data_IF_832586465600
#
_entry.id   IF_832586465600
#
_cell.length_a   1.000
_cell.length_b   1.000
_cell.length_c   1.000
_cell.angle_alpha   90.00
_cell.angle_beta   90.00
_cell.angle_gamma   90.00
#
_symmetry.space_group_name_H-M   'P 1'
#
loop_
_entity.id
_entity.type
_entity.pdbx_description
1 polymer ?
#
# COMPACT_ATOMS: atom_id res chain seq x y z
N UNK A 1 11.71 -10.95 12.68
CA UNK A 1 11.06 -10.27 13.81
C UNK A 1 12.51 -9.10 14.18
N UNK A 2 12.35 -7.86 13.96
CA UNK A 2 13.47 -7.22 14.50
C UNK A 2 14.00 -7.31 15.63
N UNK A 3 15.46 -8.11 15.92
CA UNK A 3 15.91 -8.27 17.42
C UNK A 3 15.33 -9.81 17.84
N UNK A 4 15.25 -10.49 17.12
CA UNK A 4 14.67 -12.15 17.60
C UNK A 4 15.80 -13.30 16.80
N UNK A 5 16.07 -13.81 17.70
CA UNK A 5 17.10 -15.34 17.34
C UNK A 5 16.21 -16.25 17.23
N UNK A 6 15.11 -16.26 17.38
CA UNK A 6 14.95 -17.55 17.13
C UNK A 6 15.20 -18.52 15.44
N UNK A 7 14.46 -19.54 15.53
CA UNK A 7 15.30 -20.78 14.13
C UNK A 7 14.52 -20.08 13.13
N UNK A 8 13.30 -19.44 13.50
CA UNK A 8 12.32 -18.94 11.95
C UNK A 8 13.72 -17.40 11.94
N UNK A 9 13.39 -17.05 12.86
CA UNK A 9 13.98 -14.87 12.11
C UNK A 9 15.64 -15.56 11.67
N UNK A 10 16.44 -16.50 11.81
CA UNK A 10 17.92 -16.67 11.28
C UNK A 10 17.68 -17.74 9.90
N UNK A 11 16.13 -18.58 10.12
CA UNK A 11 16.08 -19.91 9.07
C UNK A 11 16.49 -18.97 7.33
N UNK A 12 17.23 -19.61 6.67
CA UNK A 12 18.06 -19.89 5.54
C UNK A 12 16.78 -19.84 4.46
N UNK A 13 15.32 -20.40 4.47
CA UNK A 13 14.49 -20.50 3.90
C UNK A 13 14.28 -19.39 3.27
N UNK A 14 13.98 -18.97 1.91
CA UNK A 14 13.20 -17.66 1.71
C UNK A 14 11.86 -17.29 1.95
N UNK A 15 11.09 -18.89 2.18
CA UNK A 15 9.77 -18.40 2.72
C UNK A 15 9.64 -17.87 4.10
N UNK A 16 10.21 -17.96 4.98
CA UNK A 16 10.42 -17.25 6.22
C UNK A 16 10.88 -16.00 6.35
N UNK A 17 10.98 -15.25 5.02
CA UNK A 17 11.26 -13.66 4.61
C UNK A 17 10.30 -13.02 4.38
N UNK A 18 9.71 -12.63 5.12
CA UNK A 18 8.19 -12.42 5.28
C UNK A 18 8.05 -10.83 5.16
N UNK A 19 7.45 -9.88 4.04
CA UNK A 19 6.70 -8.97 4.00
C UNK A 19 5.86 -8.50 4.43
N UNK A 20 5.49 -7.44 5.29
CA UNK A 20 3.94 -7.20 5.65
C UNK A 20 2.66 -7.52 4.64
N UNK A 21 1.99 -7.62 4.95
CA UNK A 21 0.65 -7.99 4.19
C UNK A 21 0.01 -7.39 3.42
N UNK A 22 -0.10 -7.71 2.17
CA UNK A 22 -1.03 -7.44 1.28
C UNK A 22 -1.19 -8.55 -0.07
N UNK A 23 -2.30 -8.05 -0.60
CA UNK A 23 -2.43 -8.82 -1.66
C UNK A 23 -2.98 -7.44 -3.39
N UNK A 24 -2.15 -8.10 -3.83
CA UNK A 24 -2.72 -7.56 -5.07
C UNK A 24 -3.47 -8.09 -5.96
N UNK A 25 -4.45 -7.81 -6.89
CA UNK A 25 -5.91 -8.71 -7.23
C UNK A 25 -5.54 -8.27 -8.78
N UNK A 26 -5.50 -9.10 -10.06
CA UNK A 26 -5.93 -8.47 -11.51
C UNK A 26 -6.55 -8.97 -12.28
N UNK A 27 -7.55 -8.67 -12.90
CA UNK A 27 -8.15 -9.54 -13.77
C UNK A 27 -8.28 -8.77 -15.06
N UNK A 28 -8.44 -8.82 -16.22
CA UNK A 28 -8.70 -8.55 -17.42
C UNK A 28 -9.02 -7.26 -17.55
N UNK A 29 -10.15 -6.99 -16.89
CA UNK A 29 -10.48 -5.42 -16.67
C UNK A 29 -10.14 -4.30 -16.02
N UNK A 30 -9.75 -5.19 -14.54
CA UNK A 30 -9.24 -4.16 -13.69
C UNK A 30 -7.98 -4.49 -12.96
N UNK A 31 -7.34 -3.81 -11.83
CA UNK A 31 -6.25 -4.32 -10.93
C UNK A 31 -6.51 -3.11 -9.79
N UNK A 32 -6.43 -3.88 -8.69
CA UNK A 32 -6.53 -3.52 -7.13
C UNK A 32 -5.23 -4.34 -6.38
N UNK A 33 -5.69 -3.20 -5.15
CA UNK A 33 -4.29 -3.72 -4.20
C UNK A 33 -5.28 -3.66 -2.80
N UNK A 34 -5.15 -4.53 -1.98
CA UNK A 34 -5.28 -4.27 -0.49
C UNK A 34 -4.44 -4.26 0.29
N UNK A 35 -4.13 -3.05 1.04
CA UNK A 35 -3.32 -2.38 2.29
C UNK A 35 -2.15 -1.89 1.36
N UNK A 36 -1.84 -1.21 1.84
CA UNK A 36 -0.15 -0.84 1.37
C UNK A 36 0.76 -0.38 1.87
N UNK A 37 1.13 -1.02 3.10
CA UNK A 37 2.22 -1.17 4.05
C UNK A 37 3.69 -0.78 3.54
N UNK A 38 4.30 -0.57 4.54
CA UNK A 38 5.73 0.26 4.32
C UNK A 38 6.79 -0.92 3.63
N UNK A 39 6.42 -1.81 2.95
CA UNK A 39 7.21 -3.04 1.98
C UNK A 39 6.12 -2.77 0.46
N UNK A 40 5.47 -1.92 -0.07
CA UNK A 40 4.60 -1.92 -1.09
C UNK A 40 5.37 -1.24 -2.26
N UNK A 41 6.32 -0.89 -1.90
CA UNK A 41 7.27 -0.49 -3.00
C UNK A 41 8.15 -1.65 -3.57
N UNK A 42 8.81 -2.21 -2.52
CA UNK A 42 9.68 -3.55 -2.33
C UNK A 42 8.61 -4.22 -3.11
N UNK A 43 7.14 -4.81 -2.78
CA UNK A 43 6.45 -5.52 -3.44
C UNK A 43 6.01 -5.47 -5.04
N UNK A 44 5.45 -3.92 -5.21
CA UNK A 44 5.69 -4.09 -6.47
C UNK A 44 6.58 -4.23 -7.43
N UNK A 45 7.74 -3.84 -6.99
CA UNK A 45 8.65 -4.15 -7.92
C UNK A 45 9.20 -5.35 -8.25
N UNK A 46 8.70 -5.93 -7.48
CA UNK A 46 9.47 -7.53 -7.15
C UNK A 46 8.15 -8.07 -8.16
N UNK A 47 6.73 -7.87 -8.24
CA UNK A 47 6.19 -8.38 -8.24
C UNK A 47 5.61 -7.73 -10.29
N UNK A 48 6.49 -6.59 -10.63
CA UNK A 48 6.56 -5.70 -11.15
C UNK A 48 5.14 -5.19 -11.87
N UNK A 49 4.65 -4.45 -10.93
CA UNK A 49 3.42 -4.13 -11.16
C UNK A 49 3.42 -2.81 -11.47
N UNK A 50 2.10 -2.70 -12.78
CA UNK A 50 2.39 -1.75 -13.49
C UNK A 50 1.14 -0.60 -13.41
N UNK A 51 -0.01 -1.46 -13.33
CA UNK A 51 -1.24 -1.21 -12.99
C UNK A 51 -2.21 -1.25 -11.44
N UNK A 52 -2.48 0.05 -10.88
CA UNK A 52 -3.29 0.06 -10.05
C UNK A 52 -4.50 0.65 -10.32
N UNK A 53 -5.75 0.75 -10.57
CA UNK A 53 -6.65 1.18 -10.71
C UNK A 53 -7.28 1.01 -9.16
N UNK A 54 -7.51 0.95 -8.47
CA UNK A 54 -7.67 1.01 -7.45
C UNK A 54 -7.05 0.32 -5.73
N UNK A 55 -7.23 1.09 -4.39
CA UNK A 55 -6.81 0.39 -3.28
C UNK A 55 -7.87 0.44 -2.87
N UNK A 56 -7.68 -0.68 -1.21
CA UNK A 56 -8.96 -0.91 -0.70
C UNK A 56 -8.04 -0.95 0.87
N UNK A 57 -8.42 -0.32 1.84
CA UNK A 57 -8.03 -0.92 3.46
C UNK A 57 -8.76 -1.96 4.28
N UNK A 58 -8.04 -2.75 4.89
CA UNK A 58 -8.80 -3.14 5.72
C UNK A 58 -8.69 -2.58 6.79
N UNK A 59 -8.14 -1.76 7.60
CA UNK A 59 -7.76 -0.81 8.40
C UNK A 59 -6.82 0.23 8.58
N UNK A 60 -6.80 1.21 9.87
CA UNK A 60 -5.77 2.24 9.48
C UNK A 60 -4.26 1.55 10.96
N UNK A 61 -4.05 0.67 10.50
CA UNK A 61 -2.56 0.14 11.69
C UNK A 61 -1.47 0.47 10.56
N UNK A 62 -0.59 0.93 10.76
CA UNK A 62 0.83 1.64 10.08
C UNK A 62 1.45 0.28 9.10
N UNK A 63 1.14 -0.41 9.32
CA UNK A 63 1.60 -1.67 8.37
C UNK A 63 0.92 -2.11 7.03
N UNK A 64 -0.10 -1.65 7.10
CA UNK A 64 -1.40 -1.49 6.16
C UNK A 64 -1.46 0.26 5.28
N UNK A 65 -1.16 0.45 6.20
CA UNK A 65 -1.31 2.21 5.44
C UNK A 65 0.19 2.94 5.11
N UNK A 66 1.93 3.05 5.48
CA UNK A 66 2.19 3.66 5.57
C UNK A 66 2.70 3.53 4.30
N UNK A 67 2.32 2.76 3.46
CA UNK A 67 3.03 2.70 1.88
C UNK A 67 2.56 3.61 0.53
N UNK A 68 1.42 4.10 1.71
CA UNK A 68 0.25 4.86 0.74
C UNK A 68 0.77 5.95 -0.48
N UNK A 69 1.81 6.64 -0.14
CA UNK A 69 2.18 7.71 -0.26
C UNK A 69 3.03 7.11 -1.79
N UNK A 70 3.23 6.11 -2.16
CA UNK A 70 4.15 5.34 -3.71
C UNK A 70 2.73 4.98 -4.35
N UNK A 71 1.61 5.06 -4.22
CA UNK A 71 0.54 4.58 -4.87
C UNK A 71 0.54 6.00 -5.92
N UNK A 72 1.06 7.19 -5.70
CA UNK A 72 0.73 8.14 -6.62
C UNK A 72 1.38 8.01 -7.60
N UNK A 73 2.49 6.90 -7.69
CA UNK A 73 2.81 6.54 -9.33
C UNK A 73 1.72 5.90 -10.05
N UNK A 74 1.02 5.22 -9.68
CA UNK A 74 -0.23 4.46 -10.46
C UNK A 74 -1.13 5.35 -10.66
N UNK A 75 -1.59 6.51 -9.81
CA UNK A 75 -2.57 7.63 -10.00
C UNK A 75 -1.83 8.82 -10.77
N UNK A 76 -0.82 9.04 -11.06
CA UNK A 76 -0.17 10.37 -11.97
C UNK A 76 -1.00 10.62 -12.87
N UNK A 77 -1.02 9.19 -14.05
CA UNK A 77 -1.35 9.80 -15.57
C UNK A 77 -3.07 10.21 -15.56
N UNK A 78 -3.86 9.40 -14.37
CA UNK A 78 -5.11 9.46 -14.30
C UNK A 78 -5.56 10.60 -13.55
N UNK A 79 -4.71 11.29 -12.50
CA UNK A 79 -4.89 12.69 -11.70
C UNK A 79 -5.75 12.47 -10.30
N UNK A 80 -6.57 11.06 -10.39
CA UNK A 80 -6.55 10.54 -9.06
C UNK A 80 -6.81 9.32 -8.78
N UNK A 81 -7.34 8.19 -8.03
CA UNK A 81 -7.20 7.23 -7.92
C UNK A 81 -8.10 6.21 -6.45
N UNK A 82 -9.28 5.77 -7.09
CA UNK A 82 -10.53 5.26 -5.84
C UNK A 82 -10.01 4.71 -5.18
N UNK A 83 -10.09 5.04 -3.71
CA UNK A 83 -9.90 4.83 -2.32
C UNK A 83 -10.81 4.29 -1.70
N UNK A 84 -10.59 3.34 -1.26
CA UNK A 84 -12.02 2.22 -0.52
C UNK A 84 -11.18 2.06 0.77
N UNK A 85 -12.66 2.22 1.86
CA UNK A 85 -12.09 2.04 3.57
C UNK A 85 -13.41 1.99 4.20
N UNK A 86 -13.53 1.53 5.22
CA UNK A 86 -14.67 2.01 6.29
C UNK A 86 -14.49 3.24 6.34
N UNK A 87 -15.44 3.58 7.44
CA UNK A 87 -15.32 5.94 7.61
C UNK A 87 -14.24 5.46 8.95
N UNK A 88 -14.37 4.91 9.37
CA UNK A 88 -12.87 4.93 10.27
C UNK A 88 -11.92 5.03 9.97
N UNK A 89 -11.71 4.14 8.97
CA UNK A 89 -10.01 3.61 8.43
C UNK A 89 -9.88 5.09 7.69
N UNK A 90 -11.04 5.56 6.58
CA UNK A 90 -10.80 6.70 5.81
C UNK A 90 -10.71 7.61 6.58
N UNK A 91 -11.29 8.30 7.66
CA UNK A 91 -10.91 9.08 8.81
C UNK A 91 -9.68 9.04 8.63
N UNK A 92 -8.89 8.15 9.30
CA UNK A 92 -7.63 8.26 9.79
C UNK A 92 -6.68 8.43 8.20
N UNK A 93 -6.54 7.73 7.15
CA UNK A 93 -6.00 8.08 6.09
C UNK A 93 -6.18 9.67 5.43
N UNK A 94 -7.19 10.00 5.81
CA UNK A 94 -6.88 11.44 5.75
C UNK A 94 -6.79 12.75 6.83
N UNK A 95 -6.35 12.39 7.62
CA UNK A 95 -5.86 12.88 8.71
C UNK A 95 -3.76 12.44 8.52
N UNK A 96 -3.48 11.58 8.33
CA UNK A 96 -2.49 10.83 8.52
C UNK A 96 -1.95 11.58 6.66
N UNK A 97 -2.64 11.50 5.53
CA UNK A 97 -1.67 11.51 4.41
C UNK A 97 -2.76 12.98 3.76
N UNK A 98 -2.65 13.70 4.37
CA UNK A 98 -3.45 14.72 4.33
C UNK A 98 -3.49 15.79 2.67
N UNK A 99 -1.86 15.50 2.49
CA UNK A 99 -1.30 16.34 1.23
C UNK A 99 -1.96 15.42 -0.07
N UNK A 100 -2.60 13.81 0.04
CA UNK A 100 -3.41 13.29 -0.69
C UNK A 100 -4.83 13.52 -0.91
N UNK A 101 -5.51 13.77 0.15
CA UNK A 101 -6.93 13.65 0.23
C UNK A 101 -7.46 15.47 0.28
N UNK A 102 -6.34 16.67 0.32
CA UNK A 102 -6.33 17.88 0.06
C UNK A 102 -6.51 18.29 -1.42
N UNK A 103 -7.47 18.78 -1.90
CA UNK A 103 -8.08 18.99 -3.21
C UNK A 103 -7.27 21.00 -3.05
N UNK A 104 -7.53 21.44 -2.20
CA UNK A 104 -7.10 22.94 -1.91
C UNK A 104 -6.04 23.26 -2.01
N UNK A 105 -5.18 22.21 -1.89
CA UNK A 105 -3.34 22.50 -2.25
C UNK A 105 -2.80 21.93 -3.42
N UNK A 106 -2.93 22.21 -4.67
CA UNK A 106 -2.40 21.04 -5.56
C UNK A 106 -0.67 20.89 -5.48
N UNK A 107 -0.36 20.12 -4.79
CA UNK A 107 0.89 19.56 -4.47
C UNK A 107 1.58 19.79 -5.91
N UNK A 108 2.42 20.19 -6.45
CA UNK A 108 2.97 20.45 -7.84
C UNK A 108 3.81 19.24 -8.23
N UNK A 109 2.80 18.13 -8.44
CA UNK A 109 3.86 17.09 -9.43
C UNK A 109 2.80 16.72 -10.54
#
# INVERSE_FOLDING_TARGET
MIGCDCDVCHSPDPRDQRLRSSIYIETPECSWVVDTGTDFRTQALREDIRRVDAVVFTHSHTDHIMGFDDLRRFSHARGSMPVYASAETMADLQRVFRFAFNTSNPVPY
#
